data_IF_440055691781
#
_entry.id   IF_440055691781
#
_cell.length_a   1.000
_cell.length_b   1.000
_cell.length_c   1.000
_cell.angle_alpha   90.00
_cell.angle_beta   90.00
_cell.angle_gamma   90.00
#
_symmetry.space_group_name_H-M   'P 1'
#
loop_
_entity.id
_entity.type
_entity.pdbx_description
1 polymer ?
#
# COMPACT_ATOMS: atom_id res chain seq x y z
N UNK A 1 23.33 31.20 4.03
CA UNK A 1 24.01 30.01 3.08
C UNK A 1 22.61 30.46 2.61
N UNK A 2 23.29 30.48 0.81
CA UNK A 2 22.76 30.73 -0.07
C UNK A 2 22.26 29.78 -0.98
N UNK A 3 21.07 29.65 -0.65
CA UNK A 3 19.68 28.75 -1.63
C UNK A 3 20.16 28.26 -3.22
N UNK A 4 21.14 27.25 -3.94
CA UNK A 4 20.89 27.52 -5.07
C UNK A 4 19.63 27.81 -6.15
N UNK A 5 19.96 28.13 -7.09
CA UNK A 5 19.10 28.72 -8.16
C UNK A 5 18.20 27.43 -8.56
N UNK A 6 18.72 26.63 -8.72
CA UNK A 6 18.07 25.17 -9.08
C UNK A 6 16.97 24.60 -8.32
N UNK A 7 16.77 25.19 -6.98
CA UNK A 7 15.79 24.71 -6.27
C UNK A 7 14.18 25.73 -6.24
N UNK A 8 14.48 26.62 -7.12
CA UNK A 8 13.27 27.62 -7.01
C UNK A 8 13.18 27.68 -8.77
N UNK A 9 13.44 26.65 -9.05
CA UNK A 9 12.86 26.43 -10.58
C UNK A 9 12.58 25.04 -11.31
N UNK A 10 12.53 24.43 -10.16
CA UNK A 10 11.86 23.59 -10.09
C UNK A 10 9.87 23.37 -10.46
N UNK A 11 9.49 23.11 -11.40
CA UNK A 11 8.23 23.11 -11.37
C UNK A 11 7.82 21.92 -10.55
N UNK A 12 6.47 21.91 -9.73
CA UNK A 12 5.30 21.17 -9.27
C UNK A 12 4.90 19.91 -10.27
N UNK A 13 5.37 18.63 -10.30
CA UNK A 13 5.26 18.07 -11.33
C UNK A 13 4.26 17.27 -10.11
N UNK A 14 2.84 17.57 -10.15
CA UNK A 14 1.60 16.65 -10.08
C UNK A 14 1.43 15.68 -10.38
N UNK A 15 1.51 14.27 -10.14
CA UNK A 15 1.04 13.05 -11.09
C UNK A 15 -0.44 13.11 -11.42
N UNK A 16 -0.79 12.92 -12.61
CA UNK A 16 -1.86 13.14 -13.28
C UNK A 16 -3.23 12.15 -12.18
N UNK A 17 -4.23 12.43 -12.18
CA UNK A 17 -5.02 11.69 -10.88
C UNK A 17 -5.69 10.58 -11.94
N UNK A 18 -5.87 11.18 -13.40
CA UNK A 18 -6.54 9.78 -14.01
C UNK A 18 -5.55 8.87 -14.17
N UNK A 19 -4.36 8.62 -13.68
CA UNK A 19 -3.22 7.31 -13.63
C UNK A 19 -4.04 6.19 -12.81
N UNK A 20 -4.65 5.26 -13.09
CA UNK A 20 -4.73 4.10 -12.23
C UNK A 20 -3.89 3.94 -10.91
N UNK A 21 -4.70 3.77 -9.65
CA UNK A 21 -3.81 3.65 -8.57
C UNK A 21 -4.57 2.12 -7.93
N UNK A 22 -3.55 1.02 -7.86
CA UNK A 22 -4.04 0.01 -7.25
C UNK A 22 -3.77 -0.44 -5.85
N UNK A 23 -5.29 -1.25 -5.66
CA UNK A 23 -5.39 -0.73 -3.84
C UNK A 23 -4.44 -1.71 -3.09
N UNK A 24 -4.04 -1.00 -2.13
CA UNK A 24 -2.67 -1.80 -1.29
C UNK A 24 -2.88 -3.50 -1.62
N UNK A 25 -3.72 -4.06 -1.08
CA UNK A 25 -4.42 -5.22 -1.13
C UNK A 25 -4.01 -6.09 -2.56
N UNK A 26 -4.04 -5.54 -3.51
CA UNK A 26 -3.65 -6.12 -5.00
C UNK A 26 -2.30 -6.45 -5.25
N UNK A 27 -1.24 -4.89 -4.82
CA UNK A 27 -0.78 -4.96 -4.85
C UNK A 27 0.28 -6.08 -3.86
N UNK A 28 -0.24 -6.49 -2.87
CA UNK A 28 -0.20 -7.28 -1.64
C UNK A 28 -0.17 -8.67 -2.13
N UNK A 29 -1.30 -8.83 -3.04
CA UNK A 29 -1.72 -10.24 -3.58
C UNK A 29 -0.17 -10.39 -4.78
N UNK A 30 -0.40 -9.54 -5.93
CA UNK A 30 0.48 -9.54 -6.95
C UNK A 30 1.81 -9.34 -6.23
N UNK A 31 2.46 -9.35 -5.55
CA UNK A 31 3.65 -8.98 -4.98
C UNK A 31 4.46 -9.86 -3.63
N UNK A 32 3.29 -10.31 -3.41
CA UNK A 32 3.48 -11.19 -1.92
C UNK A 32 2.98 -12.48 -2.26
N UNK A 33 1.77 -12.59 -2.58
CA UNK A 33 0.75 -14.43 -2.62
C UNK A 33 0.86 -14.42 -3.96
N UNK A 34 1.30 -14.37 -5.25
CA UNK A 34 1.59 -14.85 -6.71
C UNK A 34 3.34 -15.22 -6.53
N UNK A 35 3.87 -14.60 -5.18
CA UNK A 35 6.07 -15.05 -5.72
C UNK A 35 5.21 -16.57 -4.41
N UNK A 36 4.32 -16.93 -3.57
CA UNK A 36 4.67 -17.73 -2.45
C UNK A 36 3.70 -18.94 -2.86
N UNK A 37 4.24 -20.41 -2.24
CA UNK A 37 3.59 -21.34 -2.90
C UNK A 37 2.52 -21.73 -1.35
N UNK A 38 2.36 -20.51 -0.32
CA UNK A 38 1.69 -20.59 0.75
C UNK A 38 0.36 -20.46 0.48
N UNK A 39 -0.46 -21.17 0.53
CA UNK A 39 -2.26 -20.37 0.94
C UNK A 39 -2.86 -19.27 1.46
N UNK A 40 -3.78 -19.17 1.30
CA UNK A 40 -3.98 -17.48 1.97
C UNK A 40 -4.11 -17.36 3.52
N UNK A 41 -4.51 -18.26 3.86
CA UNK A 41 -4.68 -18.67 5.39
C UNK A 41 -3.09 -18.88 5.99
N UNK A 42 -2.72 -19.98 5.41
CA UNK A 42 -1.10 -19.75 6.59
C UNK A 42 -0.09 -18.27 6.27
N UNK A 43 -0.51 -17.51 5.00
CA UNK A 43 0.08 -16.45 5.07
C UNK A 43 -0.42 -15.35 6.27
N UNK A 44 -1.95 -15.48 6.12
CA UNK A 44 -2.96 -14.79 7.10
C UNK A 44 -2.25 -14.91 8.78
N UNK A 45 -2.13 -16.60 8.92
CA UNK A 45 -1.51 -16.46 10.58
C UNK A 45 -0.10 -16.13 10.59
N UNK A 46 0.71 -16.22 9.59
CA UNK A 46 2.14 -15.67 9.78
C UNK A 46 2.26 -14.06 9.98
N UNK A 47 0.74 -13.27 9.07
CA UNK A 47 0.98 -11.96 9.34
C UNK A 47 0.32 -11.69 11.09
N UNK A 48 -0.30 -12.87 11.58
CA UNK A 48 -0.79 -12.83 12.77
C UNK A 48 -2.54 -11.61 12.38
N UNK A 49 -3.30 -12.01 11.45
CA UNK A 49 -4.55 -11.46 11.63
C UNK A 49 -5.50 -12.82 10.82
N UNK A 50 -6.50 -12.18 10.96
CA UNK A 50 -7.42 -13.61 10.61
C UNK A 50 -7.95 -13.76 9.39
N UNK A 51 -8.18 -14.75 8.71
CA UNK A 51 -7.61 -15.26 6.74
C UNK A 51 -9.00 -14.13 6.59
N UNK A 52 -10.11 -13.79 7.12
CA UNK A 52 -11.23 -13.48 6.80
C UNK A 52 -10.58 -11.69 7.10
N UNK A 53 -9.72 -11.07 7.65
CA UNK A 53 -9.38 -9.91 7.63
C UNK A 53 -8.27 -9.81 5.72
N UNK A 54 -7.67 -10.68 5.66
CA UNK A 54 -6.42 -11.20 4.83
C UNK A 54 -7.54 -11.13 3.67
N UNK A 55 -8.80 -11.61 3.36
CA UNK A 55 -9.66 -11.52 2.36
C UNK A 55 -10.02 -10.35 1.87
N UNK A 56 -10.72 -10.01 3.04
CA UNK A 56 -11.17 -8.52 2.67
C UNK A 56 -10.19 -7.42 2.27
N UNK A 57 -8.87 -7.65 2.93
CA UNK A 57 -8.00 -6.40 2.30
C UNK A 57 -7.44 -6.91 0.90
N UNK A 58 -7.04 -8.27 0.29
CA UNK A 58 -6.85 -8.35 -1.35
C UNK A 58 -8.03 -7.79 -1.50
N UNK A 59 -8.98 -7.96 -1.66
CA UNK A 59 -10.33 -7.72 -2.26
C UNK A 59 -10.96 -6.56 -2.14
N UNK A 60 -9.88 -5.29 -1.61
CA UNK A 60 -10.04 -4.07 -1.59
C UNK A 60 -11.44 -3.60 -0.51
N UNK A 61 -11.64 -4.08 0.56
CA UNK A 61 -12.77 -3.96 1.34
C UNK A 61 -11.87 -3.67 2.76
N UNK A 62 -10.89 -3.40 3.03
CA UNK A 62 -10.23 -2.84 4.16
C UNK A 62 -8.91 -2.02 3.83
N UNK A 63 -8.93 -0.73 4.22
CA UNK A 63 -8.03 -0.09 3.85
C UNK A 63 -6.96 -0.37 4.57
N UNK A 64 -5.53 0.00 4.62
CA UNK A 64 -3.89 -0.10 5.46
C UNK A 64 -4.45 1.31 6.69
N UNK A 65 -5.17 2.22 6.96
CA UNK A 65 -4.95 3.26 6.92
C UNK A 65 -6.02 3.57 8.64
N UNK A 66 -6.66 2.94 9.12
CA UNK A 66 -6.77 2.80 10.62
C UNK A 66 -6.10 2.03 11.50
N UNK A 67 -5.60 1.41 11.45
CA UNK A 67 -5.10 0.93 12.78
C UNK A 67 -3.40 0.72 12.96
N UNK A 68 -2.93 1.21 11.57
CA UNK A 68 -1.51 0.79 11.32
C UNK A 68 -0.76 -0.22 11.98
N UNK A 69 -1.28 -1.58 12.80
CA UNK A 69 -1.03 -2.74 12.64
C UNK A 69 -0.75 -3.52 11.84
N UNK A 70 -2.01 -3.03 10.66
CA UNK A 70 -1.68 -3.76 9.28
C UNK A 70 -0.40 -3.66 8.25
N UNK A 71 -0.16 -2.17 8.73
CA UNK A 71 1.04 -1.63 7.55
C UNK A 71 2.14 -2.22 8.35
N UNK A 72 2.22 -2.22 9.93
CA UNK A 72 3.33 -3.17 10.53
C UNK A 72 3.32 -5.16 10.23
N UNK A 73 2.67 -4.92 10.30
CA UNK A 73 2.23 -6.60 10.20
C UNK A 73 2.77 -7.11 8.69
N UNK A 74 2.37 -6.01 7.40
CA UNK A 74 2.91 -6.34 6.37
C UNK A 74 4.54 -5.85 6.03
N UNK A 75 4.95 -4.94 6.73
CA UNK A 75 6.31 -4.25 6.91
C UNK A 75 7.49 -6.15 7.34
N UNK A 76 6.59 -6.41 8.15
CA UNK A 76 7.56 -7.74 8.84
C UNK A 76 7.61 -8.84 7.64
N UNK A 77 6.34 -9.02 6.49
CA UNK A 77 6.04 -10.14 6.43
C UNK A 77 7.12 -9.97 4.32
N UNK A 78 6.89 -8.67 4.26
CA UNK A 78 7.02 -8.14 2.78
C UNK A 78 8.41 -7.28 2.33
N UNK A 79 9.06 -6.85 3.23
CA UNK A 79 10.50 -6.33 2.97
C UNK A 79 9.71 -4.68 2.58
N UNK A 80 8.78 -4.37 2.57
CA UNK A 80 8.03 -2.82 2.20
C UNK A 80 7.87 -2.27 3.32
N UNK A 81 8.19 -1.00 4.02
CA UNK A 81 7.90 -0.48 4.89
C UNK A 81 6.42 -0.26 5.21
N UNK A 82 6.39 -0.06 6.52
CA UNK A 82 4.88 0.62 6.96
C UNK A 82 4.42 1.73 6.20
N UNK A 83 5.33 2.51 6.12
CA UNK A 83 5.16 4.38 5.44
C UNK A 83 4.87 4.24 4.17
N UNK A 84 5.50 2.77 3.47
CA UNK A 84 5.26 2.59 1.85
C UNK A 84 3.97 2.25 1.71
N UNK A 85 3.57 1.02 2.37
CA UNK A 85 1.83 0.20 2.45
C UNK A 85 0.71 1.70 2.60
N UNK A 86 1.57 2.46 3.44
CA UNK A 86 0.55 3.73 3.88
C UNK A 86 0.61 4.77 2.63
N UNK A 87 1.78 4.85 2.17
CA UNK A 87 1.60 5.83 0.83
C UNK A 87 0.84 5.24 -0.21
N UNK A 88 1.15 3.79 -0.69
CA UNK A 88 -0.24 2.83 -1.46
C UNK A 88 -1.84 3.56 -1.18
N UNK A 89 -2.57 3.28 0.03
CA UNK A 89 -3.39 4.00 0.87
C UNK A 89 -4.18 4.51 -0.05
N UNK A 90 -2.85 5.73 0.77
CA UNK A 90 -3.10 7.21 0.73
C UNK A 90 -3.69 7.95 -1.00
N UNK A 91 -2.53 7.20 -1.99
CA UNK A 91 -2.52 7.45 -3.58
C UNK A 91 -3.28 6.42 -4.04
N UNK A 92 -3.79 5.54 -3.63
CA UNK A 92 -5.31 4.60 -3.58
C UNK A 92 -6.54 5.33 -3.33
N UNK A 93 -6.54 6.32 -2.17
CA UNK A 93 -7.58 6.59 -1.49
C UNK A 93 -7.94 8.08 -2.23
N UNK A 94 -6.99 8.82 -2.43
CA UNK A 94 -6.79 9.71 -3.82
C UNK A 94 -7.89 9.42 -5.13
N UNK A 95 -7.11 8.54 -5.67
CA UNK A 95 -8.02 7.97 -7.13
C UNK A 95 -9.15 7.94 -6.93
N UNK A 96 -9.81 7.27 -6.01
CA UNK A 96 -11.65 7.03 -5.80
C UNK A 96 -11.81 7.70 -5.01
N UNK A 97 -11.52 9.38 -4.69
CA UNK A 97 -12.38 10.36 -4.09
C UNK A 97 -12.80 10.93 -5.33
N UNK A 98 -11.94 10.88 -6.04
CA UNK A 98 -12.23 11.51 -7.77
C UNK A 98 -13.02 11.03 -8.64
N UNK A 99 -13.44 10.01 -8.73
CA UNK A 99 -14.17 9.10 -9.13
C UNK A 99 -15.41 8.58 -8.87
#
# INVERSE_FOLDING_TARGET
MTIPAFVTQSESTVRADSLYRPHPGEVFQRRCLSKTSLKQDEVAKRIGISTKHLSRFTNGHVSVGVELALARKLEACTNISAGAWLHYQTQYDFYTQTT
#
